data_IF_165913203021
#
_entry.id   IF_165913203021
#
_cell.length_a   1.000
_cell.length_b   1.000
_cell.length_c   1.000
_cell.angle_alpha   90.00
_cell.angle_beta   90.00
_cell.angle_gamma   90.00
#
_symmetry.space_group_name_H-M   'P 1'
#
loop_
_entity.id
_entity.type
_entity.pdbx_description
1 polymer ?
#
# COMPACT_ATOMS: atom_id res chain seq x y z
N UNK A 1 15.92 -8.09 -5.97
CA UNK A 1 15.65 -8.68 -4.56
C UNK A 1 15.85 -9.59 -4.41
N UNK A 2 17.21 -10.16 -4.11
CA UNK A 2 17.37 -11.34 -3.51
C UNK A 2 17.40 -11.97 -1.79
N UNK A 3 17.22 -10.78 -1.09
CA UNK A 3 16.44 -10.65 0.23
C UNK A 3 14.75 -11.55 0.53
N UNK A 4 14.22 -11.07 -0.37
CA UNK A 4 13.15 -11.67 -0.22
C UNK A 4 13.18 -13.34 -0.72
N UNK A 5 13.79 -13.72 -1.34
CA UNK A 5 14.15 -15.09 -1.91
C UNK A 5 14.33 -15.80 -0.67
N UNK A 6 15.63 -15.18 -0.46
CA UNK A 6 16.59 -15.69 0.82
C UNK A 6 16.02 -16.06 2.38
N UNK A 7 15.50 -14.77 2.70
CA UNK A 7 14.76 -14.63 4.08
C UNK A 7 13.57 -14.80 4.41
N UNK A 8 13.32 -16.51 4.14
CA UNK A 8 12.10 -17.01 4.42
C UNK A 8 11.50 -16.75 5.74
N UNK A 9 11.91 -16.28 6.55
CA UNK A 9 11.12 -15.49 7.80
C UNK A 9 11.12 -14.10 8.07
N UNK A 10 11.04 -13.43 6.57
CA UNK A 10 11.18 -12.27 6.51
C UNK A 10 9.38 -11.77 6.45
N UNK A 11 8.62 -11.35 7.66
CA UNK A 11 7.74 -10.88 7.82
C UNK A 11 7.16 -9.25 7.54
N UNK A 12 8.56 -8.67 7.19
CA UNK A 12 8.22 -7.02 7.41
C UNK A 12 9.29 -6.30 6.82
N UNK A 13 8.75 -5.87 5.22
CA UNK A 13 10.27 -5.22 4.75
C UNK A 13 9.72 -3.49 4.73
N UNK A 14 10.49 -2.96 5.19
CA UNK A 14 10.72 -1.28 4.52
C UNK A 14 11.63 -1.00 3.54
N UNK A 15 11.28 0.26 2.92
CA UNK A 15 11.50 0.38 1.20
C UNK A 15 11.79 1.66 1.25
N UNK A 16 10.99 2.58 2.05
CA UNK A 16 10.53 4.04 2.01
C UNK A 16 11.89 4.70 1.92
N UNK A 17 11.25 5.82 0.96
CA UNK A 17 11.84 6.88 0.21
C UNK A 17 13.21 6.53 -0.67
N UNK A 18 12.88 4.98 -0.99
CA UNK A 18 13.75 4.63 -1.96
C UNK A 18 13.63 4.69 -3.43
N UNK A 19 13.95 5.80 -4.52
CA UNK A 19 13.56 5.93 -5.77
C UNK A 19 13.93 4.73 -6.59
N UNK A 20 15.24 4.12 -6.49
CA UNK A 20 15.55 3.04 -7.13
C UNK A 20 14.17 2.04 -7.18
N UNK A 21 13.60 1.88 -5.89
CA UNK A 21 12.56 0.40 -6.20
C UNK A 21 11.27 1.05 -7.48
N UNK A 22 11.32 0.17 -8.25
CA UNK A 22 10.07 0.25 -9.17
C UNK A 22 9.31 -0.95 -8.97
N UNK A 23 8.40 -0.88 -9.86
CA UNK A 23 7.17 -2.03 -10.23
C UNK A 23 7.61 -2.98 -10.53
N UNK A 24 8.71 -3.12 -10.92
CA UNK A 24 9.54 -5.11 -11.17
C UNK A 24 9.79 -5.51 -10.09
N UNK A 25 10.41 -4.57 -8.97
CA UNK A 25 10.98 -4.73 -7.85
C UNK A 25 10.06 -5.39 -6.94
N UNK A 26 8.55 -4.25 -6.68
CA UNK A 26 7.53 -4.73 -6.13
C UNK A 26 7.21 -6.45 -6.74
N UNK A 27 6.90 -6.71 -8.04
CA UNK A 27 6.18 -7.74 -8.82
C UNK A 27 6.96 -9.24 -7.82
N UNK A 28 8.05 -8.99 -8.09
CA UNK A 28 9.62 -9.53 -7.32
C UNK A 28 9.22 -10.04 -6.18
N UNK A 29 9.15 -8.97 -5.23
CA UNK A 29 8.55 -9.17 -3.69
C UNK A 29 7.26 -9.87 -3.50
N UNK A 30 6.59 -9.89 -4.22
CA UNK A 30 4.96 -10.07 -4.55
C UNK A 30 5.08 -11.66 -4.82
N UNK A 31 5.64 -11.95 -5.28
CA UNK A 31 6.04 -13.51 -6.14
C UNK A 31 6.62 -14.03 -4.98
N UNK A 32 7.50 -13.46 -4.57
CA UNK A 32 8.74 -14.62 -3.80
C UNK A 32 8.68 -14.40 -2.16
N UNK A 33 8.14 -13.28 -1.62
CA UNK A 33 7.73 -12.54 -0.36
C UNK A 33 6.87 -13.46 0.20
N UNK A 34 7.09 -14.86 0.20
CA UNK A 34 5.51 -16.06 0.92
C UNK A 34 5.41 -15.79 2.45
N UNK A 35 6.40 -15.19 2.93
CA UNK A 35 5.69 -15.05 4.38
C UNK A 35 5.73 -13.56 4.80
N UNK A 36 6.07 -12.93 3.53
CA UNK A 36 6.02 -11.21 3.68
C UNK A 36 4.23 -10.80 4.15
N UNK A 37 4.40 -9.96 5.55
CA UNK A 37 3.04 -9.49 5.77
C UNK A 37 3.05 -8.12 5.47
N UNK A 38 4.08 -7.51 5.79
CA UNK A 38 4.06 -5.95 5.91
C UNK A 38 5.02 -5.33 4.55
N UNK A 39 4.90 -4.83 3.95
CA UNK A 39 5.72 -3.76 2.78
C UNK A 39 5.64 -2.47 2.93
N UNK A 40 6.29 -1.61 2.64
CA UNK A 40 6.03 -0.18 3.01
C UNK A 40 6.88 0.42 2.05
N UNK A 41 6.31 1.16 1.27
CA UNK A 41 7.03 1.52 0.01
C UNK A 41 6.61 3.23 -0.27
N UNK A 42 6.53 3.82 0.41
CA UNK A 42 6.12 5.30 1.24
C UNK A 42 7.53 6.02 0.16
N UNK A 43 7.06 7.18 -0.38
CA UNK A 43 7.83 7.82 -1.21
C UNK A 43 8.77 7.22 -2.53
N UNK A 44 8.02 6.38 -2.89
CA UNK A 44 9.10 5.03 -3.89
C UNK A 44 8.43 6.09 -5.24
N UNK A 45 9.30 5.47 -6.34
CA UNK A 45 8.57 5.37 -8.02
C UNK A 45 8.02 4.69 -8.41
N UNK A 46 6.95 4.28 -8.07
CA UNK A 46 5.82 2.94 -8.38
C UNK A 46 4.68 3.53 -8.48
N UNK A 47 4.40 2.91 -9.45
CA UNK A 47 2.57 3.10 -10.29
C UNK A 47 1.42 1.89 -9.89
N UNK A 48 0.48 1.98 -10.66
CA UNK A 48 -0.83 1.11 -10.07
C UNK A 48 -0.29 -0.39 -10.58
N UNK A 49 0.77 -0.72 -11.19
CA UNK A 49 1.56 -1.82 -11.52
C UNK A 49 1.85 -2.56 -10.57
N UNK A 50 2.23 -1.94 -9.43
CA UNK A 50 2.96 -3.00 -8.44
C UNK A 50 1.98 -2.94 -7.50
N UNK A 51 0.94 -2.10 -7.19
CA UNK A 51 -0.28 -2.11 -6.72
C UNK A 51 -1.37 -3.78 -7.10
N UNK A 52 -1.45 -3.83 -8.47
CA UNK A 52 -2.04 -4.57 -9.00
C UNK A 52 -1.03 -6.40 -9.06
N UNK A 53 0.22 -5.73 -9.09
CA UNK A 53 1.06 -7.38 -8.80
C UNK A 53 1.06 -7.52 -7.46
N UNK A 54 0.90 -7.51 -6.43
CA UNK A 54 0.79 -7.11 -5.08
C UNK A 54 -0.20 -8.07 -4.62
N UNK A 55 -1.72 -7.69 -4.99
CA UNK A 55 -2.81 -8.49 -4.79
C UNK A 55 -3.35 -9.58 -5.76
N UNK A 56 -2.78 -9.69 -7.05
CA UNK A 56 -2.60 -10.47 -7.73
C UNK A 56 -1.40 -11.75 -7.49
N UNK A 57 -0.46 -11.42 -6.77
CA UNK A 57 0.44 -12.30 -6.68
C UNK A 57 0.46 -12.99 -5.25
N UNK A 58 0.94 -11.78 -4.08
CA UNK A 58 1.03 -11.97 -2.72
C UNK A 58 -0.58 -12.87 -2.57
N UNK A 59 -0.48 -14.22 -1.74
CA UNK A 59 -1.35 -14.85 -0.66
C UNK A 59 -0.93 -13.94 0.44
N UNK A 60 -0.30 -13.56 1.17
CA UNK A 60 -0.17 -12.96 2.54
C UNK A 60 0.28 -11.41 2.97
N UNK A 61 0.20 -10.79 2.07
CA UNK A 61 0.63 -9.68 2.32
C UNK A 61 -0.71 -8.61 2.49
N UNK A 62 -0.48 -8.31 4.06
CA UNK A 62 -1.66 -7.62 5.05
C UNK A 62 -1.58 -6.45 5.46
N UNK A 63 -0.17 -5.73 4.96
CA UNK A 63 -0.35 -4.06 5.12
C UNK A 63 0.55 -3.76 4.00
N UNK A 64 0.40 -2.76 3.35
CA UNK A 64 1.05 -2.13 1.97
C UNK A 64 0.47 -0.67 2.70
N UNK A 65 2.00 0.17 2.87
CA UNK A 65 1.85 1.11 2.64
C UNK A 65 2.60 2.22 1.44
N UNK A 66 1.87 3.17 0.48
CA UNK A 66 2.64 3.59 -0.80
C UNK A 66 2.34 5.07 -0.26
N UNK A 67 2.44 5.57 0.52
CA UNK A 67 2.28 7.14 0.72
C UNK A 67 3.11 7.63 0.13
N UNK A 68 2.34 8.81 -0.46
CA UNK A 68 3.76 10.32 -1.21
C UNK A 68 3.73 9.34 -2.82
N UNK A 69 3.23 8.47 -2.98
CA UNK A 69 3.37 7.91 -4.26
C UNK A 69 2.91 8.59 -5.44
N UNK A 70 3.15 9.18 -6.05
CA UNK A 70 2.71 9.88 -7.06
C UNK A 70 1.82 9.76 -8.09
N UNK A 71 1.88 7.87 -8.51
CA UNK A 71 1.47 7.65 -9.86
C UNK A 71 0.42 7.00 -9.06
N UNK A 72 0.25 6.60 -8.07
CA UNK A 72 -1.38 5.54 -7.68
C UNK A 72 -2.11 6.49 -7.95
N UNK A 73 -3.31 5.82 -8.29
CA UNK A 73 -4.64 6.00 -8.77
C UNK A 73 -5.58 5.28 -8.36
N UNK A 74 -6.79 5.48 -8.26
CA UNK A 74 -7.99 5.41 -7.70
C UNK A 74 -8.05 4.04 -8.12
N UNK A 75 -7.67 3.84 -9.62
CA UNK A 75 -7.66 2.01 -10.23
C UNK A 75 -6.26 0.98 -9.56
N UNK A 76 -5.54 1.47 -9.13
CA UNK A 76 -4.16 0.57 -8.24
C UNK A 76 -4.95 0.69 -7.09
N UNK A 77 -5.73 1.35 -6.57
CA UNK A 77 -6.29 1.19 -5.11
C UNK A 77 -7.33 0.26 -5.00
N UNK A 78 -8.16 0.22 -5.86
CA UNK A 78 -9.50 -0.31 -6.42
C UNK A 78 -8.80 -1.66 -6.61
N UNK A 79 -8.21 -2.19 -7.82
CA UNK A 79 -8.02 -3.73 -7.91
C UNK A 79 -7.10 -3.79 -6.82
N UNK A 80 -6.11 -3.89 -6.10
CA UNK A 80 -5.95 -4.67 -5.24
C UNK A 80 -6.07 -4.61 -4.21
N UNK A 81 -7.27 -4.13 -3.97
CA UNK A 81 -8.58 -4.34 -2.74
C UNK A 81 -9.54 -5.64 -3.06
N UNK A 82 -9.54 -5.91 -4.59
CA UNK A 82 -10.49 -6.66 -5.41
C UNK A 82 -9.49 -8.28 -5.51
N UNK A 83 -8.46 -8.19 -5.59
CA UNK A 83 -7.52 -9.04 -6.13
C UNK A 83 -7.03 -9.58 -5.01
N UNK A 84 -6.46 -8.86 -3.82
CA UNK A 84 -6.12 -9.16 -2.57
C UNK A 84 -6.51 -10.48 -1.84
N UNK A 85 -6.31 -11.26 -1.50
CA UNK A 85 -7.10 -12.05 -0.18
C UNK A 85 -6.52 -11.96 1.17
N UNK A 86 -5.52 -11.40 1.43
CA UNK A 86 -4.41 -11.43 2.67
C UNK A 86 -4.81 -9.84 3.18
N UNK A 87 -5.14 -8.97 2.62
CA UNK A 87 -4.43 -7.22 2.60
C UNK A 87 -5.87 -7.22 3.63
N UNK A 88 -5.10 -5.82 4.33
CA UNK A 88 -6.28 -5.66 5.60
C UNK A 88 -5.81 -4.17 5.88
N UNK A 89 -4.83 -3.44 5.38
CA UNK A 89 -4.45 -1.73 5.32
C UNK A 89 -3.74 -1.71 4.42
N UNK A 90 -4.20 -0.46 3.75
CA UNK A 90 -4.08 0.28 2.28
C UNK A 90 -3.40 1.76 2.82
N UNK A 91 -2.20 2.20 2.46
CA UNK A 91 -1.73 3.39 3.29
C UNK A 91 -1.65 4.07 1.85
N UNK A 92 -2.36 5.43 1.55
CA UNK A 92 -2.98 6.01 0.50
C UNK A 92 -2.09 7.41 0.80
N UNK A 93 -1.74 7.74 1.78
CA UNK A 93 -1.41 9.25 2.33
C UNK A 93 -0.72 10.02 1.52
N UNK A 94 -1.11 11.22 1.07
CA UNK A 94 -0.98 12.09 -0.08
C UNK A 94 -0.35 11.21 -1.35
N UNK A 95 -1.29 10.62 -1.77
CA UNK A 95 -1.51 10.10 -3.14
C UNK A 95 -2.68 11.00 -3.78
N UNK A 96 -2.44 12.07 -4.75
CA UNK A 96 -2.90 12.85 -4.49
C UNK A 96 -4.18 12.48 -6.25
N UNK A 97 -3.68 11.63 -6.93
CA UNK A 97 -4.41 11.00 -7.89
C UNK A 97 -5.81 9.92 -7.51
N UNK A 98 -5.59 9.40 -6.06
CA UNK A 98 -6.34 8.65 -5.37
C UNK A 98 -7.70 9.89 -4.86
N UNK A 99 -9.06 9.98 -5.29
CA UNK A 99 -9.89 10.53 -4.70
C UNK A 99 -10.78 9.88 -3.36
N UNK A 100 -10.92 10.89 -2.12
CA UNK A 100 -11.50 10.71 -1.47
C UNK A 100 -13.01 9.79 -1.07
N UNK A 101 -13.55 9.83 -2.52
CA UNK A 101 -14.85 9.53 -2.52
C UNK A 101 -14.69 7.58 -2.84
N UNK A 102 -13.43 7.31 -3.38
CA UNK A 102 -13.32 5.97 -3.51
C UNK A 102 -12.85 5.15 -2.31
N UNK A 103 -12.60 5.69 -1.36
CA UNK A 103 -12.24 5.23 -0.08
C UNK A 103 -13.51 4.47 0.92
N UNK A 104 -14.58 5.05 0.56
CA UNK A 104 -15.91 4.44 0.93
C UNK A 104 -16.34 2.80 0.16
N UNK A 105 -15.94 3.19 -0.87
CA UNK A 105 -16.02 1.61 -1.30
C UNK A 105 -15.36 0.75 -0.95
N UNK A 106 -14.06 1.23 -0.73
CA UNK A 106 -12.93 0.45 -0.07
C UNK A 106 -13.21 0.05 1.40
N UNK A 107 -13.68 0.66 2.25
CA UNK A 107 -13.95 0.55 3.65
C UNK A 107 -14.31 -0.81 4.28
N UNK A 108 -15.43 -1.33 3.86
CA UNK A 108 -16.16 -1.93 3.75
C UNK A 108 -15.28 -3.76 3.90
N UNK A 109 -14.10 -3.56 3.18
CA UNK A 109 -13.42 -4.63 2.61
C UNK A 109 -11.71 -4.58 3.59
N UNK A 110 -11.26 -3.11 3.73
CA UNK A 110 -10.21 -3.33 4.06
C UNK A 110 -10.06 -1.79 4.58
N UNK A 111 -8.91 -1.67 5.64
CA UNK A 111 -8.85 -0.33 6.54
C UNK A 111 -7.81 0.31 5.51
N UNK A 112 -8.36 1.51 5.18
CA UNK A 112 -7.48 3.01 3.90
C UNK A 112 -7.48 3.84 5.00
N UNK A 113 -6.46 4.28 4.87
CA UNK A 113 -5.61 5.18 5.37
C UNK A 113 -4.96 6.53 4.29
N UNK A 114 -5.69 7.85 4.62
CA UNK A 114 -5.36 9.02 3.30
C UNK A 114 -4.75 9.87 4.09
N UNK A 115 -4.43 11.33 3.87
CA UNK A 115 -4.72 12.71 4.28
C UNK A 115 -6.16 12.95 4.17
N UNK A 116 -6.72 13.20 5.40
CA UNK A 116 -7.68 14.16 4.77
C UNK A 116 -7.33 15.83 4.82
N UNK A 117 -7.82 16.52 4.00
CA UNK A 117 -7.34 18.05 3.47
C UNK A 117 -8.66 18.73 4.75
N UNK A 118 -8.53 18.38 5.93
CA UNK A 118 -8.78 19.57 7.07
C UNK A 118 -8.37 19.88 7.10
N UNK A 119 -8.25 21.95 6.80
CA UNK A 119 -7.75 23.18 7.20
C UNK A 119 -8.23 23.17 8.61
N UNK A 120 -7.48 23.02 9.40
CA UNK A 120 -7.17 23.33 11.01
C UNK A 120 -5.92 23.50 10.92
N UNK A 121 -5.43 24.48 11.02
CA UNK A 121 -3.65 24.44 12.33
C UNK A 121 -3.93 23.81 13.79
N UNK A 122 -3.48 23.12 14.22
CA UNK A 122 -3.14 22.55 15.60
C UNK A 122 -2.00 21.67 14.98
N UNK A 123 -0.98 21.97 15.69
CA UNK A 123 0.02 20.91 16.27
C UNK A 123 -1.08 19.65 17.09
N UNK A 124 -1.50 18.02 16.65
CA UNK A 124 -1.28 16.78 17.14
C UNK A 124 -2.20 16.16 16.53
N UNK A 125 -1.35 14.78 16.46
CA UNK A 125 -1.85 13.35 16.74
C UNK A 125 -2.49 13.33 14.77
N UNK A 126 -1.96 12.38 14.05
CA UNK A 126 -2.00 11.90 13.09
C UNK A 126 -3.12 11.58 13.29
N UNK A 127 -4.38 11.81 12.38
CA UNK A 127 -5.83 11.15 12.46
C UNK A 127 -6.06 10.22 11.92
N UNK A 128 -5.98 8.69 12.44
CA UNK A 128 -6.99 7.88 12.32
C UNK A 128 -8.39 8.04 12.27
N UNK A 129 -8.92 7.89 10.66
CA UNK A 129 -10.10 7.58 10.49
C UNK A 129 -10.23 5.68 10.47
N UNK A 130 -11.07 5.61 11.45
CA UNK A 130 -11.21 4.53 11.78
C UNK A 130 -12.84 4.55 11.47
N UNK A 131 -13.01 4.04 10.15
CA UNK A 131 -14.42 3.45 9.79
C UNK A 131 -14.43 1.57 9.30
N UNK A 132 -14.79 1.83 10.66
CA UNK A 132 -14.42 -0.20 11.24
C UNK A 132 -16.69 -0.03 11.41
N UNK A 133 -17.56 -0.32 10.71
CA UNK A 133 -18.60 -1.25 11.13
C UNK A 133 -18.85 -2.68 11.41
#
# INVERSE_FOLDING_TARGET
MEIVKRCKNLSSLNLCLNWIINDRCVEVIAKEGQNLKELYLVSCKITDYALIAIGRYSMTIETVDVGWCKEITDQGATLIAQSSKSLRYLGLMRCDKVRLDMIFFLSPYIYVCTHTHTHTHTHKHTHFYSYAL
#
